data_IF_695228189617
#
_entry.id   IF_695228189617
#
_cell.length_a   1.000
_cell.length_b   1.000
_cell.length_c   1.000
_cell.angle_alpha   90.00
_cell.angle_beta   90.00
_cell.angle_gamma   90.00
#
_symmetry.space_group_name_H-M   'P 1'
#
loop_
_entity.id
_entity.type
_entity.pdbx_description
1 polymer ?
#
# COMPACT_ATOMS: atom_id res chain seq x y z
N UNK A 1 -33.04 -45.19 36.46
CA UNK A 1 -33.02 -43.72 37.49
C UNK A 1 -31.62 -43.72 37.68
N UNK A 2 -30.62 -42.40 37.31
CA UNK A 2 -29.87 -42.14 37.99
C UNK A 2 -29.96 -40.71 38.61
N UNK A 3 -29.93 -40.64 39.50
CA UNK A 3 -29.98 -39.49 40.50
C UNK A 3 -29.06 -38.04 40.23
N UNK A 4 -29.70 -36.93 39.71
CA UNK A 4 -29.07 -35.94 39.72
C UNK A 4 -28.17 -35.23 41.30
N UNK A 5 -26.50 -34.60 40.46
CA UNK A 5 -25.61 -34.51 41.88
C UNK A 5 -25.67 -32.70 41.39
N UNK A 6 -25.85 -32.35 42.60
CA UNK A 6 -26.25 -30.65 42.60
C UNK A 6 -24.78 -30.03 42.95
N UNK A 7 -24.35 -28.83 41.60
CA UNK A 7 -23.21 -27.89 41.16
C UNK A 7 -23.32 -27.02 42.48
N UNK A 8 -22.68 -26.62 43.13
CA UNK A 8 -22.12 -25.79 44.00
C UNK A 8 -21.51 -24.58 43.52
N UNK A 9 -21.95 -23.61 43.60
CA UNK A 9 -21.62 -22.10 43.07
C UNK A 9 -21.00 -21.22 43.67
N UNK A 10 -19.69 -20.95 43.18
CA UNK A 10 -18.79 -20.37 44.17
C UNK A 10 -19.12 -18.62 44.61
N UNK A 11 -18.99 -18.15 45.54
CA UNK A 11 -18.94 -17.14 46.11
C UNK A 11 -17.91 -16.05 45.74
N UNK A 12 -18.05 -14.74 45.68
CA UNK A 12 -17.29 -14.15 45.53
C UNK A 12 -16.97 -13.32 46.35
N UNK A 13 -16.18 -12.74 46.73
CA UNK A 13 -15.36 -12.01 48.05
C UNK A 13 -15.02 -10.36 47.42
N UNK A 14 -15.17 -9.29 48.52
CA UNK A 14 -15.08 -8.18 47.99
C UNK A 14 -13.96 -7.41 47.93
N UNK A 15 -13.40 -6.96 46.87
CA UNK A 15 -11.98 -6.29 46.76
C UNK A 15 -12.42 -4.68 47.73
N UNK A 16 -11.67 -4.87 48.66
CA UNK A 16 -11.63 -3.66 49.64
C UNK A 16 -10.35 -2.65 48.69
N UNK A 17 -10.91 -1.28 48.83
CA UNK A 17 -10.34 -0.05 48.22
C UNK A 17 -9.23 0.54 49.09
N UNK A 18 -8.02 0.59 49.12
CA UNK A 18 -6.86 1.44 49.95
C UNK A 18 -7.52 3.06 49.29
N UNK A 19 -7.35 3.14 50.46
CA UNK A 19 -8.07 5.06 50.90
C UNK A 19 -6.90 5.56 52.05
N UNK A 20 -5.33 6.40 51.17
CA UNK A 20 -4.60 6.93 51.87
C UNK A 20 -4.19 7.85 50.85
N UNK A 21 -4.35 9.30 51.44
CA UNK A 21 -4.16 10.55 51.41
C UNK A 21 -3.01 11.07 52.09
N UNK A 22 -1.76 11.54 51.56
CA UNK A 22 -0.73 11.75 52.40
C UNK A 22 -0.48 13.57 51.78
N UNK A 23 -0.98 14.08 52.81
CA UNK A 23 -1.21 15.93 53.83
C UNK A 23 0.14 15.75 54.05
N UNK A 24 1.26 16.57 53.15
CA UNK A 24 2.29 17.69 53.97
C UNK A 24 2.98 18.32 53.21
N UNK A 25 2.22 19.53 53.21
CA UNK A 25 2.93 20.73 52.57
C UNK A 25 3.89 21.45 53.61
N UNK A 26 5.15 21.63 52.34
CA UNK A 26 6.61 22.24 53.19
C UNK A 26 6.65 23.70 53.08
N UNK A 27 6.36 24.02 54.41
CA UNK A 27 6.82 25.53 54.53
C UNK A 27 8.03 25.90 53.78
N UNK A 28 8.17 27.40 52.93
CA UNK A 28 9.03 28.16 52.96
C UNK A 28 9.46 28.85 53.59
N UNK A 29 11.05 29.07 53.75
CA UNK A 29 12.17 29.67 54.68
C UNK A 29 13.01 30.63 53.60
N UNK A 30 13.36 31.60 53.98
CA UNK A 30 13.26 33.37 53.18
C UNK A 30 14.77 32.93 52.57
N UNK A 31 14.83 33.61 51.05
CA UNK A 31 15.13 34.19 49.66
C UNK A 31 16.38 34.93 50.47
N UNK A 32 17.52 35.25 49.86
CA UNK A 32 18.74 35.72 50.03
C UNK A 32 18.69 36.43 48.49
N UNK A 33 18.66 37.74 48.49
CA UNK A 33 18.86 38.04 46.60
C UNK A 33 20.24 38.51 46.40
N UNK A 34 20.58 37.77 45.36
CA UNK A 34 21.74 38.28 44.87
C UNK A 34 21.59 39.28 43.40
N UNK A 35 22.01 40.33 44.15
CA UNK A 35 21.87 41.63 43.31
C UNK A 35 22.67 41.02 41.87
N UNK A 36 21.98 40.56 40.56
CA UNK A 36 22.93 40.47 39.37
C UNK A 36 23.07 41.25 38.34
N UNK A 37 24.23 42.10 38.17
CA UNK A 37 24.68 43.23 37.08
C UNK A 37 24.12 43.07 35.62
N UNK A 38 23.36 43.56 34.84
CA UNK A 38 22.99 43.02 33.80
C UNK A 38 24.09 42.89 32.42
N UNK A 39 24.47 41.84 31.88
CA UNK A 39 25.41 41.12 31.57
C UNK A 39 24.76 41.69 29.90
N UNK A 40 25.11 42.60 29.52
CA UNK A 40 24.51 42.45 27.64
C UNK A 40 25.27 41.71 27.21
N UNK A 41 24.07 40.40 26.58
CA UNK A 41 24.51 39.14 25.79
C UNK A 41 24.78 39.75 24.53
N UNK A 42 25.82 39.22 24.03
CA UNK A 42 25.53 40.04 22.03
C UNK A 42 24.20 39.10 21.31
N UNK A 43 23.20 39.61 21.21
CA UNK A 43 22.44 39.47 20.05
C UNK A 43 23.04 38.47 18.95
N UNK A 44 23.32 37.44 19.12
CA UNK A 44 23.24 36.63 17.95
C UNK A 44 22.07 36.67 17.10
N UNK A 45 22.22 37.48 15.90
CA UNK A 45 21.34 37.52 14.55
C UNK A 45 21.20 35.99 14.30
N UNK A 46 20.12 35.98 13.91
CA UNK A 46 19.83 34.31 13.41
C UNK A 46 20.81 33.97 12.41
N UNK A 47 21.46 33.42 12.23
CA UNK A 47 22.12 32.69 10.97
C UNK A 47 20.95 32.20 10.32
N UNK A 48 20.28 32.95 8.83
CA UNK A 48 20.02 32.13 8.26
C UNK A 48 20.78 30.89 7.51
N UNK A 49 19.90 29.41 8.28
CA UNK A 49 20.44 28.52 7.25
C UNK A 49 20.86 28.60 5.72
N UNK A 50 21.71 27.90 5.83
CA UNK A 50 22.00 28.14 3.62
C UNK A 50 20.80 27.46 3.35
N UNK A 51 19.66 28.42 2.21
CA UNK A 51 18.68 27.78 1.70
C UNK A 51 19.52 26.71 0.48
N UNK A 52 19.08 25.96 0.82
CA UNK A 52 19.59 24.38 -0.28
C UNK A 52 19.47 24.58 -1.54
N UNK A 53 20.62 24.03 -2.07
CA UNK A 53 20.26 24.53 -3.21
C UNK A 53 19.58 23.86 -4.37
N UNK A 54 18.84 24.51 -5.64
CA UNK A 54 17.63 23.94 -6.25
C UNK A 54 18.03 22.42 -6.33
N UNK A 55 17.04 21.34 -6.56
CA UNK A 55 17.25 20.17 -7.12
C UNK A 55 17.41 20.05 -8.31
N UNK A 56 18.60 19.46 -9.00
CA UNK A 56 18.47 18.88 -10.47
C UNK A 56 18.20 17.64 -10.16
N UNK A 57 17.17 17.94 -11.54
CA UNK A 57 16.49 16.78 -11.77
C UNK A 57 17.09 15.86 -13.10
N UNK A 58 17.96 15.04 -12.90
CA UNK A 58 18.34 14.15 -13.75
C UNK A 58 17.98 13.92 -15.48
N UNK A 59 16.72 13.58 -14.95
CA UNK A 59 15.66 13.15 -16.36
C UNK A 59 13.99 13.86 -16.08
N UNK A 60 13.29 13.20 -16.70
CA UNK A 60 11.84 13.42 -16.89
C UNK A 60 11.47 13.44 -15.47
N UNK A 61 10.40 14.13 -15.50
CA UNK A 61 9.70 14.77 -13.58
C UNK A 61 8.70 13.68 -13.75
N UNK A 62 8.34 12.76 -12.38
CA UNK A 62 7.20 12.38 -12.06
C UNK A 62 6.50 13.36 -11.21
N UNK A 63 5.36 14.01 -11.11
CA UNK A 63 4.79 15.00 -10.95
C UNK A 63 3.80 14.27 -9.89
N UNK A 64 3.50 14.09 -8.43
CA UNK A 64 2.51 13.52 -8.13
C UNK A 64 1.77 14.34 -7.09
N UNK A 65 1.01 15.40 -7.27
CA UNK A 65 0.62 16.54 -6.40
C UNK A 65 1.88 17.89 -6.57
N UNK A 66 1.96 18.48 -5.44
CA UNK A 66 3.43 19.04 -5.46
C UNK A 66 4.48 18.59 -5.66
N UNK A 67 4.59 17.30 -5.13
CA UNK A 67 5.87 16.31 -5.26
C UNK A 67 6.76 15.74 -6.70
N UNK A 68 7.99 16.20 -6.94
CA UNK A 68 8.49 16.21 -8.23
C UNK A 68 9.83 15.05 -7.93
N UNK A 69 9.63 14.00 -8.78
CA UNK A 69 10.83 12.71 -9.01
C UNK A 69 11.66 12.49 -10.22
N UNK A 70 12.33 12.25 -10.07
CA UNK A 70 13.01 11.66 -11.65
C UNK A 70 13.52 10.30 -11.05
N UNK A 71 14.12 9.84 -12.01
CA UNK A 71 15.08 8.63 -12.40
C UNK A 71 16.62 9.48 -11.90
N UNK A 72 17.32 9.05 -11.57
CA UNK A 72 18.75 9.32 -11.13
C UNK A 72 18.65 9.96 -9.76
N UNK A 73 17.73 10.45 -9.25
CA UNK A 73 17.86 11.08 -7.88
C UNK A 73 19.09 10.46 -6.73
N UNK A 74 19.44 11.24 -6.28
CA UNK A 74 19.72 10.17 -4.66
C UNK A 74 18.63 9.86 -3.97
N UNK A 75 18.91 8.97 -2.75
CA UNK A 75 18.21 8.56 -1.74
C UNK A 75 18.11 10.42 -0.32
N UNK A 76 19.18 11.01 -0.74
CA UNK A 76 19.40 12.38 0.18
C UNK A 76 18.25 13.42 -0.75
N UNK A 77 18.51 13.74 -2.22
CA UNK A 77 17.50 14.23 -2.80
C UNK A 77 16.07 13.61 -2.80
N UNK A 78 15.76 12.61 -2.90
CA UNK A 78 14.29 11.87 -2.60
C UNK A 78 13.81 12.68 -1.07
N UNK A 79 14.56 12.30 -0.26
CA UNK A 79 14.37 12.91 1.51
C UNK A 79 14.06 14.13 1.10
N UNK A 80 14.87 15.10 0.46
CA UNK A 80 14.54 16.52 0.68
C UNK A 80 13.11 16.69 -0.23
N UNK A 81 13.10 15.91 -1.02
CA UNK A 81 11.29 16.28 -1.85
C UNK A 81 10.75 15.64 -0.92
N UNK A 82 10.54 14.89 -0.68
CA UNK A 82 9.43 14.18 0.16
C UNK A 82 9.38 14.70 1.77
N UNK A 83 10.46 15.26 2.07
CA UNK A 83 10.63 15.31 3.48
C UNK A 83 10.96 14.74 4.40
N UNK A 84 11.69 15.24 5.50
CA UNK A 84 12.57 14.01 6.28
C UNK A 84 11.40 13.47 7.08
N UNK A 85 10.10 13.64 7.52
CA UNK A 85 9.21 13.08 8.31
C UNK A 85 8.33 11.77 7.46
N UNK A 86 7.85 12.76 6.31
CA UNK A 86 7.75 11.31 5.32
C UNK A 86 8.83 10.40 5.45
N UNK A 87 9.93 11.09 4.77
CA UNK A 87 11.18 10.11 4.48
C UNK A 87 11.09 8.78 5.63
N UNK A 88 11.09 9.55 6.49
CA UNK A 88 11.75 8.44 7.84
C UNK A 88 10.35 7.28 8.35
N UNK A 89 8.85 7.90 7.70
CA UNK A 89 7.98 7.20 8.12
C UNK A 89 7.35 5.67 7.05
N UNK A 90 8.58 6.10 6.22
CA UNK A 90 7.81 5.61 4.64
C UNK A 90 7.83 3.97 5.06
N UNK A 91 7.28 3.01 4.64
CA UNK A 91 7.44 1.61 4.24
C UNK A 91 8.24 1.41 3.76
N UNK A 92 9.51 0.50 4.13
CA UNK A 92 10.35 -0.03 3.18
C UNK A 92 10.71 -1.38 3.22
N UNK A 93 11.32 -1.96 2.03
CA UNK A 93 11.29 -3.39 2.01
C UNK A 93 12.35 -3.70 0.31
N UNK A 94 12.33 -4.67 -0.02
CA UNK A 94 13.17 -4.80 -1.13
C UNK A 94 11.85 -5.67 -2.14
N UNK A 95 12.27 -4.74 -3.26
CA UNK A 95 11.54 -5.31 -4.17
C UNK A 95 12.02 -6.91 -5.12
N UNK A 96 10.77 -7.50 -5.40
CA UNK A 96 11.28 -8.84 -5.91
C UNK A 96 12.62 -8.70 -7.09
N UNK A 97 13.15 -7.66 -7.98
CA UNK A 97 14.23 -7.66 -8.70
C UNK A 97 15.47 -7.25 -7.28
N UNK A 98 15.26 -7.44 -6.05
CA UNK A 98 16.55 -7.09 -5.02
C UNK A 98 16.71 -5.47 -4.90
N UNK A 99 16.04 -4.40 -5.26
CA UNK A 99 16.68 -3.09 -5.27
C UNK A 99 15.81 -2.59 -3.79
N UNK A 100 16.10 -1.69 -3.24
CA UNK A 100 15.64 -0.95 -1.96
C UNK A 100 14.51 -0.42 -2.73
N UNK A 101 13.28 -0.52 -1.58
CA UNK A 101 11.93 -0.10 -2.49
C UNK A 101 11.72 0.83 -1.18
N UNK A 102 11.43 1.73 -1.14
CA UNK A 102 10.26 2.75 -0.21
C UNK A 102 8.69 2.90 -0.83
N UNK A 103 7.64 3.32 0.12
CA UNK A 103 6.62 3.53 -0.48
C UNK A 103 5.96 4.69 0.18
N UNK A 104 6.05 6.27 -0.45
CA UNK A 104 5.16 7.36 0.13
C UNK A 104 4.09 7.68 -0.03
N UNK A 105 3.08 7.70 1.26
CA UNK A 105 1.68 8.05 1.17
C UNK A 105 2.12 9.65 1.34
N UNK A 106 1.99 10.19 0.48
CA UNK A 106 2.66 11.84 0.54
C UNK A 106 1.21 12.93 0.91
N UNK A 107 0.45 12.24 2.21
CA UNK A 107 -0.47 13.32 2.51
C UNK A 107 -1.37 12.55 3.93
N UNK A 108 -0.95 11.42 3.89
CA UNK A 108 -1.68 10.45 4.61
C UNK A 108 -3.16 10.16 4.35
N UNK A 109 -3.85 10.25 3.33
CA UNK A 109 -4.79 9.82 2.24
C UNK A 109 -4.59 9.49 1.12
N UNK A 110 -3.97 8.58 1.14
CA UNK A 110 -3.61 7.58 -0.31
C UNK A 110 -4.16 8.21 -1.55
N UNK A 111 -4.32 9.78 -2.16
CA UNK A 111 -4.26 10.60 -3.05
C UNK A 111 -2.47 10.63 -3.74
N UNK A 112 -1.75 10.23 -2.47
CA UNK A 112 -0.15 10.61 -3.25
C UNK A 112 0.54 9.67 -2.92
N UNK A 113 -0.07 8.10 -3.16
CA UNK A 113 1.12 7.39 -3.45
C UNK A 113 2.13 7.04 -4.56
N UNK A 114 3.38 6.80 -4.56
CA UNK A 114 4.29 6.79 -5.01
C UNK A 114 5.26 5.64 -4.08
N UNK A 115 5.70 4.38 -5.20
CA UNK A 115 6.83 3.57 -4.68
C UNK A 115 8.11 4.13 -5.58
N UNK A 116 9.00 4.06 -4.74
CA UNK A 116 10.53 4.28 -5.27
C UNK A 116 11.75 3.53 -5.04
N UNK A 117 12.28 2.94 -5.80
CA UNK A 117 13.06 1.82 -6.14
C UNK A 117 14.92 2.38 -6.07
N UNK A 118 15.91 1.63 -5.58
CA UNK A 118 17.04 2.48 -5.38
C UNK A 118 17.93 1.50 -5.80
N UNK A 119 18.87 1.64 -6.50
CA UNK A 119 19.93 0.60 -6.75
C UNK A 119 21.25 1.83 -7.01
N UNK A 120 22.08 1.31 -5.72
CA UNK A 120 23.42 1.87 -5.11
C UNK A 120 23.17 3.46 -4.94
N UNK A 121 21.88 3.78 -4.37
CA UNK A 121 21.31 5.19 -3.85
C UNK A 121 20.97 5.80 -4.87
N UNK A 122 20.62 5.59 -5.94
CA UNK A 122 20.09 6.10 -6.93
C UNK A 122 19.04 5.61 -7.34
N UNK A 123 17.59 6.72 -7.46
CA UNK A 123 16.22 5.72 -8.01
C UNK A 123 16.44 5.56 -9.94
N UNK A 124 15.84 4.31 -9.94
CA UNK A 124 16.16 2.99 -11.22
C UNK A 124 14.61 3.22 -11.09
N UNK A 125 13.67 3.02 -10.30
CA UNK A 125 12.27 2.41 -11.11
C UNK A 125 11.42 3.66 -9.54
N UNK A 126 10.22 3.72 -10.13
CA UNK A 126 9.35 5.02 -9.95
C UNK A 126 8.07 4.33 -9.93
N UNK A 127 6.53 3.78 -9.34
CA UNK A 127 5.68 3.75 -10.00
C UNK A 127 4.47 4.33 -8.92
N UNK A 128 3.67 4.91 -9.68
CA UNK A 128 1.96 5.35 -8.96
C UNK A 128 0.85 5.11 -9.30
N UNK A 129 -0.60 5.08 -8.47
CA UNK A 129 -1.51 5.13 -8.90
C UNK A 129 -2.19 6.40 -8.59
N UNK A 130 -3.44 6.99 -9.25
CA UNK A 130 -4.07 8.05 -9.29
C UNK A 130 -3.63 9.13 -9.67
N UNK A 131 -3.44 10.15 -9.48
CA UNK A 131 -3.34 11.36 -10.16
C UNK A 131 -1.70 11.82 -10.12
N UNK A 132 -1.48 12.24 -11.17
CA UNK A 132 -0.52 12.46 -11.83
C UNK A 132 0.27 12.64 -12.61
N UNK A 133 1.48 13.29 -13.39
CA UNK A 133 1.89 13.81 -14.84
C UNK A 133 3.46 13.39 -14.76
N UNK A 134 3.79 12.49 -15.75
CA UNK A 134 5.00 12.01 -15.95
C UNK A 134 5.77 13.39 -17.33
N UNK A 135 6.26 14.49 -17.07
CA UNK A 135 7.03 15.47 -18.31
C UNK A 135 5.64 15.60 -19.59
N UNK A 136 5.92 15.78 -20.52
CA UNK A 136 4.71 16.28 -21.11
C UNK A 136 4.00 14.52 -22.11
N UNK A 137 4.61 13.58 -21.35
CA UNK A 137 4.33 12.15 -22.47
C UNK A 137 2.76 11.61 -21.95
N UNK A 138 2.31 11.73 -20.90
CA UNK A 138 1.56 11.20 -19.73
C UNK A 138 1.10 11.79 -18.84
N UNK A 139 -0.58 11.67 -18.20
CA UNK A 139 -0.73 12.25 -16.78
C UNK A 139 -1.89 11.27 -17.02
N UNK A 140 -2.69 11.00 -15.46
CA UNK A 140 -3.87 10.28 -15.76
C UNK A 140 -4.39 11.04 -15.86
N UNK A 141 -5.93 10.21 -16.35
CA UNK A 141 -7.28 10.80 -17.01
C UNK A 141 -6.61 10.44 -18.40
N UNK A 142 -5.30 10.75 -19.51
CA UNK A 142 -5.08 10.30 -20.87
C UNK A 142 -5.85 9.20 -21.52
N UNK A 143 -6.65 9.77 -22.47
CA UNK A 143 -6.90 8.20 -23.39
C UNK A 143 -6.24 7.72 -24.27
N UNK A 144 -6.58 6.00 -24.31
CA UNK A 144 -5.81 5.39 -25.01
C UNK A 144 -5.38 6.34 -26.47
N UNK A 145 -6.23 7.10 -27.31
CA UNK A 145 -6.29 8.02 -28.13
C UNK A 145 -4.90 9.22 -27.93
N UNK A 146 -4.73 9.45 -27.16
CA UNK A 146 -3.89 10.59 -26.54
C UNK A 146 -2.47 9.82 -26.69
N UNK A 147 -2.36 8.77 -25.62
CA UNK A 147 -1.46 7.78 -25.66
C UNK A 147 -0.46 7.39 -26.92
N UNK A 148 -1.51 7.20 -28.23
CA UNK A 148 -1.01 6.51 -29.27
C UNK A 148 -0.39 8.01 -30.07
N UNK A 149 -1.14 9.09 -29.88
CA UNK A 149 -0.71 10.23 -30.17
C UNK A 149 0.78 10.82 -29.78
N UNK A 150 0.94 10.49 -28.40
CA UNK A 150 2.12 10.26 -27.59
C UNK A 150 3.59 9.30 -27.60
N UNK A 151 3.29 8.53 -28.71
CA UNK A 151 3.97 7.68 -29.05
C UNK A 151 4.28 6.24 -28.01
N UNK A 152 2.90 5.67 -27.30
CA UNK A 152 2.92 4.79 -26.66
C UNK A 152 1.94 3.92 -27.45
N UNK A 153 2.76 2.41 -27.45
CA UNK A 153 2.12 1.19 -28.20
C UNK A 153 0.99 0.75 -26.98
N UNK A 154 0.37 -0.12 -28.20
CA UNK A 154 -0.84 -1.16 -27.20
C UNK A 154 0.14 -2.44 -26.73
N UNK A 155 0.36 -2.67 -25.47
CA UNK A 155 0.62 -4.04 -25.12
C UNK A 155 0.08 -4.96 -24.42
N UNK A 156 -1.06 -4.81 -24.56
CA UNK A 156 -2.30 -5.56 -23.71
C UNK A 156 -2.52 -6.84 -24.19
N UNK A 157 -2.22 -7.49 -25.49
CA UNK A 157 -2.27 -8.82 -26.00
C UNK A 157 -0.84 -9.82 -25.34
N UNK A 158 -0.04 -8.99 -24.98
CA UNK A 158 1.02 -9.50 -24.34
C UNK A 158 1.10 -9.87 -22.52
N UNK A 159 -0.04 -8.92 -22.30
CA UNK A 159 -0.27 -8.61 -20.49
C UNK A 159 -1.38 -9.37 -20.00
N UNK A 160 -1.61 -9.45 -18.66
CA UNK A 160 -3.18 -9.52 -18.56
C UNK A 160 -3.80 -8.53 -18.11
N UNK A 161 -3.38 -7.04 -18.32
CA UNK A 161 -4.44 -5.95 -17.97
C UNK A 161 -4.04 -5.36 -18.80
N UNK A 162 -5.02 -4.10 -19.25
CA UNK A 162 -4.59 -3.24 -20.69
C UNK A 162 -3.35 -2.05 -20.16
N UNK A 163 -1.97 -2.08 -20.91
CA UNK A 163 -0.90 -1.63 -20.58
C UNK A 163 -0.52 -1.22 -22.18
N UNK A 164 -0.06 0.21 -21.64
CA UNK A 164 0.55 0.91 -22.95
C UNK A 164 1.74 1.20 -22.37
N UNK A 165 3.06 0.81 -23.36
CA UNK A 165 4.38 1.26 -23.31
C UNK A 165 4.74 1.81 -24.31
N UNK A 166 5.93 3.11 -23.50
CA UNK A 166 6.86 4.03 -24.74
C UNK A 166 7.93 3.56 -23.91
N UNK A 167 9.20 3.72 -25.46
CA UNK A 167 10.51 3.15 -24.82
C UNK A 167 11.00 4.84 -25.53
N UNK A 168 11.96 4.90 -24.46
CA UNK A 168 12.70 6.65 -24.67
C UNK A 168 14.58 5.88 -25.05
N UNK A 169 15.07 7.12 -24.79
CA UNK A 169 16.62 6.62 -24.82
C UNK A 169 16.93 5.68 -23.97
N UNK A 170 16.45 6.60 -22.46
CA UNK A 170 16.82 6.22 -21.28
C UNK A 170 15.75 5.27 -20.33
N UNK A 171 14.40 5.46 -20.73
CA UNK A 171 13.41 4.89 -20.03
C UNK A 171 12.75 3.93 -20.72
N UNK A 172 11.85 3.29 -20.07
CA UNK A 172 10.71 2.52 -20.32
C UNK A 172 9.48 3.52 -19.40
N UNK A 173 8.47 3.90 -19.98
CA UNK A 173 7.25 4.23 -19.80
C UNK A 173 6.22 3.18 -19.59
N UNK A 174 5.93 2.83 -18.89
CA UNK A 174 4.60 1.79 -18.73
C UNK A 174 3.34 2.36 -18.50
N UNK A 175 2.06 2.92 -18.49
CA UNK A 175 1.03 2.93 -18.09
C UNK A 175 -0.17 1.78 -18.28
N UNK A 176 -1.30 2.00 -17.39
CA UNK A 176 -2.02 1.28 -17.20
C UNK A 176 -3.40 2.28 -16.97
N UNK A 177 -4.03 1.36 -18.22
CA UNK A 177 -5.35 1.96 -18.34
C UNK A 177 -6.68 1.00 -17.84
N UNK A 178 -7.84 1.72 -17.33
CA UNK A 178 -8.85 1.23 -17.07
C UNK A 178 -9.74 1.09 -18.33
N UNK A 179 -9.84 -0.03 -18.52
CA UNK A 179 -10.79 0.02 -20.25
C UNK A 179 -12.06 -0.18 -19.71
N UNK A 180 -12.63 -0.41 -18.50
CA UNK A 180 -14.22 -0.55 -17.46
C UNK A 180 -14.46 1.31 -17.55
N UNK A 181 -13.65 2.07 -17.38
CA UNK A 181 -14.38 3.40 -17.15
C UNK A 181 -13.43 4.79 -18.51
N UNK A 182 -13.94 4.31 -19.36
CA UNK A 182 -14.13 4.87 -20.73
C UNK A 182 -12.43 4.95 -21.17
N UNK A 183 -11.33 3.90 -21.04
CA UNK A 183 -9.87 3.62 -20.73
C UNK A 183 -9.10 4.77 -20.87
N UNK A 184 -9.17 4.95 -19.73
CA UNK A 184 -8.34 6.31 -19.12
C UNK A 184 -7.31 5.64 -18.12
N UNK A 185 -5.97 6.19 -18.31
CA UNK A 185 -4.74 6.19 -17.72
C UNK A 185 -4.96 6.78 -16.10
N UNK A 186 -4.77 5.17 -15.26
CA UNK A 186 -5.13 5.54 -13.99
C UNK A 186 -3.71 4.96 -12.82
N UNK A 187 -2.22 4.58 -13.91
CA UNK A 187 -1.25 4.39 -13.25
C UNK A 187 0.03 4.21 -13.92
N UNK A 188 1.07 4.40 -13.56
CA UNK A 188 2.77 4.57 -14.57
C UNK A 188 3.42 3.91 -13.94
N UNK A 189 4.36 3.00 -14.86
CA UNK A 189 5.44 2.47 -13.98
C UNK A 189 6.67 2.99 -15.14
N UNK A 190 7.73 3.36 -14.96
CA UNK A 190 9.20 3.94 -15.12
C UNK A 190 10.31 3.44 -14.35
N UNK A 191 10.96 2.73 -15.33
CA UNK A 191 12.35 2.50 -15.60
C UNK A 191 13.40 2.86 -15.99
N UNK A 192 14.19 2.77 -15.67
CA UNK A 192 15.72 3.00 -16.38
C UNK A 192 15.85 1.65 -16.55
N UNK A 193 16.51 2.21 -18.51
CA UNK A 193 17.10 0.61 -19.10
C UNK A 193 18.55 0.53 -18.77
N UNK A 194 18.57 0.56 -17.84
CA UNK A 194 19.97 0.25 -17.80
C UNK A 194 19.59 -1.18 -16.66
N UNK A 195 18.55 -1.06 -16.23
CA UNK A 195 18.10 -2.41 -15.10
C UNK A 195 18.00 -3.79 -16.38
N UNK A 196 17.81 -3.74 -17.65
CA UNK A 196 17.14 -4.65 -18.68
C UNK A 196 16.22 -4.30 -19.73
N UNK A 197 16.21 -5.42 -20.58
CA UNK A 197 14.74 -5.26 -21.36
C UNK A 197 13.46 -5.15 -20.46
N UNK A 198 12.43 -4.50 -21.12
CA UNK A 198 11.23 -4.31 -20.42
C UNK A 198 10.42 -5.88 -20.05
N UNK A 199 10.64 -6.77 -20.81
CA UNK A 199 10.11 -8.11 -20.52
C UNK A 199 11.04 -8.70 -19.16
N UNK A 200 12.01 -8.27 -18.56
CA UNK A 200 13.00 -8.67 -18.27
C UNK A 200 12.44 -8.30 -16.57
N UNK A 201 12.08 -6.74 -16.77
CA UNK A 201 11.77 -5.99 -15.83
C UNK A 201 10.00 -6.12 -15.38
N UNK A 202 9.27 -6.45 -15.89
CA UNK A 202 7.94 -6.63 -15.93
C UNK A 202 7.27 -8.18 -15.87
N UNK A 203 8.36 -9.32 -16.37
CA UNK A 203 8.00 -10.51 -15.80
C UNK A 203 9.59 -10.72 -15.04
N UNK A 204 10.72 -10.41 -14.26
CA UNK A 204 11.72 -10.56 -13.94
C UNK A 204 11.66 -12.94 -13.61
N UNK A 205 12.72 -13.11 -14.43
CA UNK A 205 12.94 -14.82 -14.19
C UNK A 205 14.19 -14.62 -13.35
N UNK A 206 14.38 -13.69 -12.31
CA UNK A 206 15.44 -14.08 -11.88
C UNK A 206 14.93 -12.95 -10.32
N UNK A 207 13.58 -13.36 -9.96
CA UNK A 207 13.07 -12.25 -8.60
C UNK A 207 13.27 -13.28 -7.17
N UNK A 208 13.72 -12.84 -6.68
CA UNK A 208 14.12 -13.06 -4.82
C UNK A 208 13.26 -13.07 -4.29
N UNK A 209 12.32 -14.26 -3.33
CA UNK A 209 11.01 -14.03 -3.05
C UNK A 209 11.68 -14.76 -1.57
N UNK A 210 11.21 -14.23 -0.66
CA UNK A 210 11.20 -14.41 0.76
C UNK A 210 10.14 -13.49 1.92
N UNK A 211 9.93 -14.37 3.13
CA UNK A 211 9.01 -13.42 3.65
C UNK A 211 8.80 -11.94 3.89
N UNK A 212 9.79 -11.33 3.99
CA UNK A 212 10.74 -9.76 3.77
C UNK A 212 10.17 -9.06 2.34
N UNK A 213 10.27 -9.58 1.44
CA UNK A 213 9.95 -9.40 0.15
C UNK A 213 8.22 -9.49 -0.02
N UNK A 214 7.66 -10.61 0.30
CA UNK A 214 6.11 -10.75 0.32
C UNK A 214 5.38 -10.01 1.24
N UNK A 215 6.06 -9.63 2.22
CA UNK A 215 5.32 -8.21 2.86
C UNK A 215 4.76 -7.57 2.96
N UNK A 216 6.00 -7.01 2.38
CA UNK A 216 6.59 -5.28 1.56
C UNK A 216 5.50 -5.22 0.25
N UNK A 217 5.09 -6.62 -0.28
CA UNK A 217 4.56 -6.56 -1.62
C UNK A 217 2.94 -6.81 -1.21
N UNK A 218 2.57 -6.62 -0.59
CA UNK A 218 0.87 -7.28 0.25
C UNK A 218 0.36 -5.87 0.71
N UNK A 219 1.70 -4.93 1.68
CA UNK A 219 1.52 -4.14 1.97
C UNK A 219 0.85 -3.10 1.02
N UNK A 220 2.22 -3.19 0.03
CA UNK A 220 2.46 -2.34 -1.25
C UNK A 220 0.83 -2.14 -1.97
N UNK A 221 0.02 -3.44 -2.41
CA UNK A 221 -0.76 -3.87 -3.00
C UNK A 221 -1.84 -2.98 -2.28
N UNK A 222 -2.11 -2.89 -0.94
CA UNK A 222 -3.07 -2.34 -0.17
C UNK A 222 -3.18 -1.00 -0.30
N UNK A 223 -1.70 -0.65 -0.51
CA UNK A 223 -1.01 0.99 -0.92
C UNK A 223 -2.09 1.88 -2.21
N UNK A 224 -1.94 0.74 -2.99
CA UNK A 224 -2.37 0.92 -4.62
C UNK A 224 -3.62 0.42 -4.27
N UNK A 225 -4.56 0.00 -3.63
CA UNK A 225 -5.52 -0.41 -3.84
C UNK A 225 -6.43 0.97 -3.24
N UNK A 226 -5.72 1.39 -2.03
CA UNK A 226 -6.59 3.06 -1.45
C UNK A 226 -6.49 3.92 -2.61
N UNK A 227 -5.22 4.10 -3.36
CA UNK A 227 -4.59 4.99 -4.01
C UNK A 227 -5.86 5.08 -5.55
N UNK A 228 -6.09 3.51 -6.28
CA UNK A 228 -7.14 3.32 -7.26
C UNK A 228 -8.42 3.71 -6.66
N UNK A 229 -9.22 3.64 -5.51
CA UNK A 229 -10.11 3.78 -4.90
C UNK A 229 -9.98 5.45 -4.57
N UNK A 230 -9.28 5.92 -4.20
CA UNK A 230 -9.26 7.69 -3.70
C UNK A 230 -9.52 8.43 -5.17
N UNK A 231 -8.23 7.77 -6.45
CA UNK A 231 -8.39 8.07 -7.54
C UNK A 231 -9.97 8.42 -8.05
N UNK A 232 -10.66 7.42 -7.53
CA UNK A 232 -11.71 7.24 -8.29
C UNK A 232 -13.56 8.48 -7.41
N UNK A 233 -12.78 8.64 -5.74
CA UNK A 233 -13.38 9.59 -5.49
C UNK A 233 -14.51 8.71 -4.57
N UNK A 234 -14.14 7.51 -4.04
CA UNK A 234 -14.01 6.49 -2.72
C UNK A 234 -13.06 6.43 -1.48
N UNK A 235 -13.95 6.49 -0.21
CA UNK A 235 -12.79 6.52 0.82
C UNK A 235 -12.34 5.56 0.46
N UNK A 236 -11.11 5.31 1.54
CA UNK A 236 -9.91 4.63 1.71
C UNK A 236 -10.39 3.73 2.50
N UNK A 237 -9.89 2.23 2.83
CA UNK A 237 -9.86 0.78 3.42
C UNK A 237 -8.84 1.37 4.58
N UNK A 238 -9.38 0.75 5.61
CA UNK A 238 -8.84 0.35 6.64
C UNK A 238 -7.85 -0.70 6.34
N UNK A 239 -6.59 -0.54 6.78
CA UNK A 239 -5.64 -1.98 6.49
C UNK A 239 -5.10 -2.34 7.33
N UNK A 240 -6.04 -4.15 7.02
CA UNK A 240 -5.44 -4.97 7.98
C UNK A 240 -4.31 -5.84 8.08
N UNK A 241 -3.56 -6.29 9.14
CA UNK A 241 -2.67 -6.90 9.30
C UNK A 241 -2.70 -8.15 9.88
N UNK A 242 -3.88 -9.07 10.20
CA UNK A 242 -4.32 -10.27 10.94
C UNK A 242 -3.56 -11.36 10.37
N UNK A 243 -2.62 -11.19 9.31
CA UNK A 243 -2.34 -12.42 7.96
C UNK A 243 -2.86 -13.41 7.56
N UNK A 244 -4.33 -13.32 7.25
CA UNK A 244 -4.67 -14.25 7.10
C UNK A 244 -4.98 -14.27 5.36
N UNK A 245 -4.87 -13.08 4.77
CA UNK A 245 -4.53 -12.98 3.29
C UNK A 245 -3.25 -13.60 2.93
N UNK A 246 -2.46 -13.49 4.26
CA UNK A 246 -0.74 -13.96 3.57
C UNK A 246 -1.00 -15.05 3.68
N UNK A 247 -0.95 -15.68 4.67
CA UNK A 247 -1.33 -17.24 5.51
C UNK A 247 -2.03 -17.71 3.64
N UNK A 248 -3.44 -17.85 3.29
CA UNK A 248 -4.03 -17.95 2.24
C UNK A 248 -3.26 -17.72 0.93
N UNK A 249 -2.15 -16.65 0.80
CA UNK A 249 -1.41 -16.75 -0.46
C UNK A 249 -0.02 -17.67 -0.19
N UNK A 250 0.05 -18.12 0.86
CA UNK A 250 1.42 -18.82 1.12
C UNK A 250 0.40 -20.52 0.56
N UNK A 251 -0.62 -20.42 1.35
CA UNK A 251 -1.28 -22.21 0.87
C UNK A 251 -1.34 -22.55 -0.36
N UNK A 252 -1.53 -21.31 -1.28
CA UNK A 252 -1.81 -21.32 -2.61
C UNK A 252 -0.25 -21.80 -3.53
N UNK A 253 0.48 -20.82 -3.00
CA UNK A 253 1.88 -20.88 -2.84
C UNK A 253 2.73 -22.51 -3.18
N UNK A 254 2.25 -23.02 -1.66
CA UNK A 254 2.66 -24.33 -1.35
C UNK A 254 1.65 -25.55 -2.23
N UNK A 255 0.67 -25.45 -2.55
CA UNK A 255 0.26 -26.09 -3.34
C UNK A 255 0.11 -26.18 -4.66
N UNK A 256 0.88 -25.15 -5.53
CA UNK A 256 0.42 -24.14 -6.87
C UNK A 256 -0.76 -24.12 -7.32
N UNK A 257 -1.76 -23.64 -6.53
CA UNK A 257 -2.74 -24.05 -7.37
C UNK A 257 -3.56 -22.38 -6.39
N UNK A 258 -4.19 -21.97 -7.65
CA UNK A 258 -5.13 -20.06 -7.34
C UNK A 258 -6.46 -21.18 -7.04
N UNK A 259 -6.43 -20.61 -6.07
CA UNK A 259 -7.63 -21.00 -4.97
C UNK A 259 -8.10 -20.06 -4.29
N UNK A 260 -9.58 -20.46 -4.00
CA UNK A 260 -10.24 -19.45 -2.84
C UNK A 260 -10.44 -20.09 -1.46
N UNK A 261 -10.76 -21.82 -1.85
CA UNK A 261 -10.78 -22.71 -0.57
C UNK A 261 -9.24 -23.31 -0.08
N UNK A 262 -9.19 -23.74 1.06
CA UNK A 262 -7.62 -24.58 1.66
C UNK A 262 -8.53 -25.85 1.70
N UNK A 263 -8.50 -26.71 0.58
CA UNK A 263 -8.66 -28.10 1.34
C UNK A 263 -10.20 -28.19 1.26
N UNK A 264 -10.80 -28.83 2.86
CA UNK A 264 -11.60 -28.58 3.32
C UNK A 264 -12.78 -27.44 3.89
N UNK A 265 -11.53 -26.44 4.30
CA UNK A 265 -11.87 -24.83 4.82
C UNK A 265 -12.48 -24.18 3.83
N UNK A 266 -13.65 -23.19 3.63
CA UNK A 266 -14.06 -22.48 2.47
C UNK A 266 -13.64 -21.19 2.45
N UNK A 267 -13.53 -19.97 1.76
CA UNK A 267 -13.08 -19.23 2.05
C UNK A 267 -14.06 -18.08 3.31
N UNK A 268 -15.64 -18.54 2.52
CA UNK A 268 -15.87 -17.91 3.90
C UNK A 268 -16.05 -18.13 5.31
N UNK A 269 -16.16 -19.75 5.77
CA UNK A 269 -15.08 -20.25 6.84
C UNK A 269 -13.97 -19.55 7.20
N UNK A 270 -12.82 -19.45 6.20
CA UNK A 270 -11.75 -18.72 7.09
C UNK A 270 -12.37 -17.26 7.62
N UNK A 271 -12.89 -16.37 6.28
CA UNK A 271 -13.11 -15.23 7.18
C UNK A 271 -13.90 -14.72 8.40
N UNK A 272 -15.06 -15.70 8.85
CA UNK A 272 -16.00 -16.05 10.06
C UNK A 272 -14.91 -15.93 10.81
N UNK A 273 -13.71 -16.84 10.73
CA UNK A 273 -13.09 -17.61 12.13
C UNK A 273 -12.46 -16.35 12.12
N UNK A 274 -11.70 -15.38 10.80
CA UNK A 274 -10.44 -14.71 11.85
C UNK A 274 -10.96 -13.20 11.15
N UNK A 275 -11.48 -12.93 10.69
CA UNK A 275 -12.40 -11.41 10.83
C UNK A 275 -13.42 -11.29 11.58
N UNK A 276 -14.12 -11.98 11.88
CA UNK A 276 -15.53 -12.18 12.54
C UNK A 276 -14.82 -11.70 14.21
N UNK A 277 -15.21 -10.38 14.78
CA UNK A 277 -14.95 -10.24 16.32
C UNK A 277 -16.06 -10.47 17.13
N UNK A 278 -17.11 -11.57 16.45
CA UNK A 278 -17.95 -11.92 17.60
C UNK A 278 -19.61 -11.55 17.19
N UNK A 279 -19.55 -9.84 16.32
CA UNK A 279 -20.79 -9.10 16.02
C UNK A 279 -21.14 -9.70 14.55
N UNK A 280 -19.95 -10.35 13.34
CA UNK A 280 -20.52 -10.70 12.42
C UNK A 280 -19.64 -10.05 11.19
N UNK A 281 -20.10 -9.95 10.03
CA UNK A 281 -19.14 -9.04 9.31
C UNK A 281 -20.40 -9.24 8.12
N UNK A 282 -20.59 -7.28 7.91
CA UNK A 282 -21.78 -7.13 7.41
C UNK A 282 -21.12 -7.19 5.31
N UNK A 283 -19.74 -6.99 4.78
CA UNK A 283 -19.47 -7.43 4.06
C UNK A 283 -18.10 -8.38 4.03
N UNK A 284 -18.17 -9.45 2.72
CA UNK A 284 -17.27 -10.10 2.91
C UNK A 284 -16.90 -9.92 1.31
N UNK A 285 -15.18 -9.86 1.31
CA UNK A 285 -15.30 -10.62 -0.45
C UNK A 285 -13.35 -11.05 -0.90
N UNK A 286 -13.08 -11.83 -1.31
CA UNK A 286 -11.55 -12.07 -1.49
C UNK A 286 -11.70 -12.07 -3.14
N UNK A 287 -10.48 -11.67 -3.75
CA UNK A 287 -9.76 -12.24 -4.66
C UNK A 287 -7.93 -12.95 -4.72
N UNK A 288 -8.08 -14.05 -5.86
CA UNK A 288 -6.85 -14.66 -5.87
C UNK A 288 -6.16 -14.31 -7.01
N UNK A 289 -5.22 -14.38 -7.26
CA UNK A 289 -4.38 -14.51 -8.12
C UNK A 289 -2.97 -14.81 -8.47
N UNK A 290 -2.56 -15.42 -9.60
CA UNK A 290 -1.33 -15.90 -9.76
C UNK A 290 -0.50 -15.62 -10.83
N UNK A 291 0.55 -15.26 -11.40
CA UNK A 291 1.45 -14.72 -11.76
C UNK A 291 2.03 -13.38 -12.03
N UNK A 292 1.66 -12.84 -10.94
CA UNK A 292 1.96 -11.47 -10.76
C UNK A 292 2.96 -10.95 -10.12
N UNK A 293 4.51 -10.22 -11.06
CA UNK A 293 5.76 -10.32 -10.26
C UNK A 293 5.85 -9.41 -8.66
N UNK A 294 5.08 -8.70 -9.00
CA UNK A 294 5.25 -7.67 -7.53
C UNK A 294 3.52 -6.79 -7.54
N UNK A 295 3.65 -6.16 -6.76
CA UNK A 295 1.95 -5.71 -6.17
C UNK A 295 1.62 -4.14 -7.18
N UNK A 296 2.55 -3.82 -8.44
CA UNK A 296 1.95 -2.90 -9.27
C UNK A 296 0.98 -3.55 -9.97
N UNK A 297 1.58 -4.82 -10.78
CA UNK A 297 1.11 -5.90 -11.36
C UNK A 297 0.03 -6.72 -10.95
N UNK A 298 -0.22 -7.01 -9.55
CA UNK A 298 -1.12 -7.79 -9.16
C UNK A 298 -2.38 -7.03 -8.75
N UNK A 299 -2.25 -5.89 -8.27
CA UNK A 299 -3.10 -4.43 -8.34
C UNK A 299 -3.73 -4.37 -9.79
N UNK A 300 -3.04 -3.86 -10.31
CA UNK A 300 -3.40 -3.99 -11.97
C UNK A 300 -3.72 -4.87 -12.99
N UNK A 301 -3.80 -6.14 -12.55
CA UNK A 301 -4.52 -7.19 -13.02
C UNK A 301 -5.60 -7.50 -12.43
N UNK A 302 -5.48 -7.33 -10.91
CA UNK A 302 -6.82 -6.97 -10.23
C UNK A 302 -7.85 -6.02 -10.64
N UNK A 303 -7.77 -4.81 -10.64
CA UNK A 303 -8.45 -4.16 -11.65
C UNK A 303 -9.09 -4.30 -12.88
N UNK A 304 -8.20 -5.06 -13.63
CA UNK A 304 -8.83 -5.21 -14.79
C UNK A 304 -9.32 -6.38 -15.31
N UNK A 305 -9.11 -7.36 -14.38
CA UNK A 305 -9.82 -8.97 -14.69
C UNK A 305 -11.50 -8.23 -14.14
N UNK A 306 -11.90 -7.51 -13.20
CA UNK A 306 -12.96 -6.83 -13.11
C UNK A 306 -13.88 -6.53 -14.54
N UNK A 307 -13.93 -6.60 -15.43
CA UNK A 307 -14.19 -6.00 -16.16
C UNK A 307 -14.99 -7.38 -16.98
N UNK A 308 -14.36 -8.65 -16.79
CA UNK A 308 -15.38 -9.90 -16.34
C UNK A 308 -16.10 -10.03 -15.77
N UNK A 309 -15.88 -9.83 -14.59
CA UNK A 309 -16.66 -10.26 -13.31
C UNK A 309 -17.08 -9.18 -12.35
N UNK A 310 -18.78 -8.79 -12.80
CA UNK A 310 -19.18 -7.24 -12.51
C UNK A 310 -19.41 -7.20 -10.95
N UNK A 311 -19.63 -8.72 -10.07
CA UNK A 311 -19.36 -8.71 -8.82
C UNK A 311 -18.20 -8.09 -7.97
N UNK A 312 -16.93 -8.62 -8.60
CA UNK A 312 -15.67 -8.18 -8.08
C UNK A 312 -15.82 -6.65 -8.35
N UNK A 313 -15.41 -6.00 -9.48
CA UNK A 313 -15.62 -4.79 -9.59
C UNK A 313 -16.30 -3.64 -8.43
N UNK A 314 -17.39 -4.18 -8.00
CA UNK A 314 -18.33 -3.51 -6.89
C UNK A 314 -17.35 -3.90 -5.45
N UNK A 315 -16.49 -4.23 -5.14
CA UNK A 315 -15.33 -4.39 -4.25
C UNK A 315 -14.19 -3.69 -3.79
N UNK A 316 -13.81 -3.42 -5.06
CA UNK A 316 -12.83 -2.60 -5.20
C UNK A 316 -12.83 -1.31 -4.58
N UNK A 317 -14.30 -1.53 -5.32
CA UNK A 317 -14.93 0.51 -5.24
C UNK A 317 -16.26 0.43 -4.20
N UNK A 318 -16.64 -0.66 -3.39
CA UNK A 318 -17.45 -0.61 -2.86
C UNK A 318 -18.09 0.52 -2.12
N UNK A 319 -18.72 0.87 -1.79
CA UNK A 319 -19.62 1.97 -1.27
C UNK A 319 -20.87 1.23 -0.49
N UNK A 320 -21.47 0.09 -1.11
CA UNK A 320 -22.81 -0.55 -0.68
C UNK A 320 -22.51 -1.80 -0.71
N UNK A 321 -23.46 -2.86 -0.05
CA UNK A 321 -23.32 -4.39 -0.04
C UNK A 321 -25.04 -4.40 0.80
N UNK A 322 -24.89 -6.06 0.28
CA UNK A 322 -26.04 -6.53 0.30
C UNK A 322 -26.17 -7.27 1.95
N UNK A 323 -26.42 -7.17 2.98
CA UNK A 323 -26.63 -7.80 4.25
C UNK A 323 -27.35 -9.19 3.92
N UNK A 324 -26.67 -9.83 5.20
CA UNK A 324 -28.00 -11.25 5.19
C UNK A 324 -29.07 -11.48 5.23
N UNK A 325 -30.24 -10.38 4.94
CA UNK A 325 -31.24 -10.03 4.80
C UNK A 325 -31.90 -9.91 3.66
N UNK A 326 -30.39 -9.43 2.96
CA UNK A 326 -31.05 -9.21 1.48
C UNK A 326 -31.06 -7.55 1.09
N UNK A 327 -31.05 -6.49 2.50
CA UNK A 327 -30.82 -5.58 2.65
C UNK A 327 -29.05 -4.59 2.17
N UNK A 328 -29.69 -3.59 1.03
CA UNK A 328 -28.94 -2.59 0.56
C UNK A 328 -27.91 -2.06 2.26
N UNK A 329 -27.10 -2.09 2.28
CA UNK A 329 -25.94 -1.23 4.02
C UNK A 329 -25.02 -0.46 3.05
N UNK A 330 -24.74 0.37 3.30
CA UNK A 330 -23.66 1.55 3.42
C UNK A 330 -22.64 1.29 3.68
N UNK A 331 -21.47 0.95 3.12
CA UNK A 331 -20.27 0.52 3.84
C UNK A 331 -19.39 1.89 4.28
N UNK A 332 -18.96 1.83 5.49
CA UNK A 332 -18.10 3.05 6.39
C UNK A 332 -17.07 2.49 6.89
N UNK A 333 -17.08 1.59 6.91
CA UNK A 333 -15.75 0.92 7.47
C UNK A 333 -14.36 -0.04 6.76
N UNK A 334 -14.66 -0.19 5.51
CA UNK A 334 -14.46 -1.67 4.84
C UNK A 334 -12.53 -1.47 5.51
N UNK A 335 -12.22 -2.53 5.10
CA UNK A 335 -10.99 -3.34 5.52
C UNK A 335 -10.21 -4.07 4.21
N UNK A 336 -9.57 -3.95 4.11
CA UNK A 336 -8.32 -4.43 3.41
C UNK A 336 -7.42 -5.57 3.81
N UNK A 337 -6.90 -6.51 3.92
CA UNK A 337 -5.99 -7.45 4.05
C UNK A 337 -4.97 -8.29 2.34
N UNK A 338 -4.21 -7.56 2.10
CA UNK A 338 -3.45 -8.23 1.49
C UNK A 338 -2.52 -9.19 1.54
N UNK A 339 -2.26 -10.52 0.68
CA UNK A 339 -1.36 -11.98 1.06
C UNK A 339 -0.37 -11.89 -0.34
N UNK A 340 1.06 -11.79 0.24
CA UNK A 340 2.04 -12.08 -1.47
C UNK A 340 3.10 -13.44 -0.92
N UNK A 341 3.30 -14.51 -1.67
CA UNK A 341 3.53 -15.44 -1.41
C UNK A 341 4.55 -16.01 -3.27
N UNK A 342 5.09 -16.99 -2.80
CA UNK A 342 5.89 -17.59 -4.34
C UNK A 342 5.79 -18.94 -3.83
N UNK A 343 6.02 -19.85 -5.13
CA UNK A 343 6.71 -21.25 -4.50
C UNK A 343 7.73 -21.34 -4.79
N UNK A 344 8.23 -22.13 -3.94
CA UNK A 344 9.65 -22.50 -3.48
C UNK A 344 10.36 -23.04 -4.26
N UNK A 345 9.63 -23.62 -5.68
CA UNK A 345 10.23 -24.77 -6.89
C UNK A 345 9.89 -24.44 -7.71
N UNK A 346 10.92 -24.71 -9.06
CA UNK A 346 10.25 -24.62 -10.58
C UNK A 346 10.28 -23.39 -11.68
N UNK A 347 9.36 -23.02 -11.75
CA UNK A 347 9.02 -21.43 -11.97
C UNK A 347 8.24 -20.83 -11.17
N UNK A 348 9.43 -19.98 -10.38
CA UNK A 348 8.55 -19.50 -9.58
C UNK A 348 7.38 -17.78 -9.60
N UNK A 349 6.35 -19.19 -9.55
CA UNK A 349 4.92 -18.45 -9.53
C UNK A 349 4.50 -17.68 -7.94
N UNK A 350 3.95 -16.29 -8.27
CA UNK A 350 3.59 -15.36 -7.19
C UNK A 350 2.12 -15.78 -7.30
N UNK A 351 1.44 -15.78 -6.11
CA UNK A 351 0.35 -15.92 -5.55
C UNK A 351 0.10 -14.53 -4.91
N UNK A 352 -1.18 -14.21 -5.15
CA UNK A 352 -1.75 -13.20 -4.47
C UNK A 352 -3.31 -12.71 -3.52
N UNK A 353 -3.37 -12.66 -2.21
CA UNK A 353 -4.85 -12.78 -2.07
C UNK A 353 -5.10 -11.27 -1.37
N UNK A 354 -6.27 -11.14 -2.09
CA UNK A 354 -6.98 -9.52 -1.24
C UNK A 354 -8.29 -9.88 -0.83
N UNK A 355 -7.87 -9.81 0.45
CA UNK A 355 -9.74 -9.60 1.42
C UNK A 355 -10.40 -8.41 1.81
N UNK A 356 -11.15 -8.66 1.55
CA UNK A 356 -11.98 -7.57 1.46
C UNK A 356 -13.20 -7.63 2.37
N UNK A 357 -13.23 -7.08 4.04
CA UNK A 357 -14.16 -7.20 4.50
C UNK A 357 -14.70 -5.99 5.80
N UNK A 358 -15.94 -6.17 5.94
CA UNK A 358 -16.31 -4.78 6.96
C UNK A 358 -17.43 -5.38 7.72
N UNK A 359 -16.67 -5.14 9.21
CA UNK A 359 -17.12 -5.93 10.85
C UNK A 359 -18.50 -5.00 10.93
N UNK A 360 -19.32 -5.80 11.79
CA UNK A 360 -20.51 -5.40 12.05
C UNK A 360 -20.45 -4.64 13.27
#
# INVERSE_FOLDING_TARGET
>A
KPTASATTKPTVSPSTKPTTKPTTKPTASPSTKPTATPTTSPSTKPTTSPSAAPIVYPGKILTVGKYKLSLGLTKAQVQEVVGSSVYSKAPRGTSPQGYESYTFNLGDDFKKVIEVQFKNNVVVEMSTIGNFSYGDDVQSGNTTSTLNSNGFSDQSGSYKYTLYSKSTGKEYIDVVVDSQRGGQVYGVQIFDKSLGSLDKLLYPKNCTYNSGVNKYQAKLSAYYLNAYRVYHGVYEMSISEKGVAQSHSEYMAEHNSDTMDEGSTTWKTRFNDNYNDGMGLLCKAEYTSYGSPDAFSAVTYAIAKQGSDTKFYQYILMTECVDKNGDTQEVYDLHIECGFANTTSGNKLTFSTFDFYEPL
#
